data_IF_757791983162
#
_entry.id   IF_757791983162
#
_cell.length_a   1.000
_cell.length_b   1.000
_cell.length_c   1.000
_cell.angle_alpha   90.00
_cell.angle_beta   90.00
_cell.angle_gamma   90.00
#
_symmetry.space_group_name_H-M   'P 1'
#
loop_
_entity.id
_entity.type
_entity.pdbx_description
1 polymer ?
#
# COMPACT_ATOMS: atom_id res chain seq x y z
N UNK A 1 -1.55 -25.91 -11.14
CA UNK A 1 -0.92 -24.18 -10.50
C UNK A 1 -2.11 -23.51 -9.59
N UNK A 2 -1.92 -23.12 -8.75
CA UNK A 2 -2.89 -21.81 -8.13
C UNK A 2 -3.17 -20.73 -8.94
N UNK A 3 -4.09 -19.72 -8.86
CA UNK A 3 -4.19 -18.45 -9.31
C UNK A 3 -2.76 -17.56 -8.30
N UNK A 4 -1.90 -16.82 -9.41
CA UNK A 4 -1.26 -16.07 -8.66
C UNK A 4 -2.11 -15.04 -8.47
N UNK A 5 -1.66 -14.28 -7.45
CA UNK A 5 -2.01 -12.48 -7.03
C UNK A 5 -0.96 -12.82 -6.44
N UNK A 6 -1.37 -10.98 -6.44
CA UNK A 6 -0.46 -10.21 -5.31
C UNK A 6 -0.45 -10.70 -3.87
N UNK A 7 0.77 -10.99 -3.19
CA UNK A 7 0.65 -11.69 -1.59
C UNK A 7 1.11 -9.91 -0.94
N UNK A 8 0.83 -10.46 0.56
CA UNK A 8 1.20 -9.71 1.63
C UNK A 8 2.98 -10.07 1.62
N UNK A 9 3.42 -10.81 1.48
CA UNK A 9 4.77 -10.87 0.89
C UNK A 9 5.38 -10.02 -0.37
N UNK A 10 4.82 -10.04 -0.96
CA UNK A 10 4.65 -9.00 -2.64
C UNK A 10 4.67 -7.47 -2.04
N UNK A 11 3.33 -7.15 -1.35
CA UNK A 11 3.53 -5.68 -0.61
C UNK A 11 4.35 -5.46 0.30
N UNK A 12 5.17 -6.39 0.91
CA UNK A 12 6.55 -5.71 1.91
C UNK A 12 7.66 -6.28 1.18
N UNK A 13 7.72 -6.53 -0.08
CA UNK A 13 8.89 -7.03 -0.60
C UNK A 13 8.88 -5.82 -1.59
N UNK A 14 8.14 -5.76 -3.11
CA UNK A 14 8.02 -5.23 -3.59
C UNK A 14 8.03 -3.98 -3.71
N UNK A 15 6.77 -3.20 -2.53
CA UNK A 15 6.47 -1.61 -1.76
C UNK A 15 6.99 -1.37 -0.81
N UNK A 16 7.76 -2.14 -0.34
CA UNK A 16 7.97 -1.77 1.28
C UNK A 16 7.29 -1.91 2.37
N UNK A 17 5.33 -2.21 2.04
CA UNK A 17 4.69 -1.74 2.44
C UNK A 17 4.91 -2.84 4.36
N UNK A 18 4.38 -2.43 5.62
CA UNK A 18 4.74 -3.27 6.83
C UNK A 18 3.53 -4.02 6.56
N UNK A 19 4.18 -5.62 6.44
CA UNK A 19 3.18 -6.80 6.51
C UNK A 19 2.19 -6.43 7.80
N UNK A 20 2.85 -6.36 8.94
CA UNK A 20 2.00 -6.68 10.65
C UNK A 20 2.12 -4.94 11.54
N UNK A 21 1.53 -5.25 11.90
CA UNK A 21 1.47 -4.14 13.32
C UNK A 21 -0.13 -3.58 13.91
N UNK A 22 -0.32 -2.62 13.62
CA UNK A 22 -1.49 -1.55 14.10
C UNK A 22 -2.23 -1.79 12.90
N UNK A 23 -3.66 -2.72 12.92
CA UNK A 23 -4.34 -2.88 12.22
C UNK A 23 -5.65 -1.02 11.79
N UNK A 24 -5.57 -0.62 10.78
CA UNK A 24 -6.85 0.15 10.43
C UNK A 24 -7.92 -0.13 9.78
N UNK A 25 -9.11 -0.02 10.44
CA UNK A 25 -10.50 -0.26 10.17
C UNK A 25 -10.90 1.58 9.58
N UNK A 26 -10.75 1.68 8.46
CA UNK A 26 -11.43 3.14 8.31
C UNK A 26 -13.32 3.23 7.83
N UNK A 27 -13.81 1.76 7.87
CA UNK A 27 -15.06 1.82 8.42
C UNK A 27 -15.83 2.00 9.64
N UNK A 28 -15.30 1.94 10.42
CA UNK A 28 -15.59 2.09 11.79
C UNK A 28 -15.06 3.04 12.86
N UNK A 29 -15.36 4.01 13.52
CA UNK A 29 -15.10 4.83 14.23
C UNK A 29 -13.52 4.18 15.02
N UNK A 30 -12.21 4.76 14.56
CA UNK A 30 -11.18 4.25 14.97
C UNK A 30 -10.98 4.72 16.36
N UNK A 31 -11.28 3.87 17.77
CA UNK A 31 -11.19 4.22 18.53
C UNK A 31 -9.98 3.71 19.10
N UNK A 32 -8.64 4.22 19.52
CA UNK A 32 -7.78 3.73 19.93
C UNK A 32 -7.95 2.93 21.64
N UNK A 33 -8.10 1.39 20.92
CA UNK A 33 -8.02 0.86 21.85
C UNK A 33 -6.97 0.81 23.11
N UNK A 34 -7.26 1.19 24.21
CA UNK A 34 -5.98 1.70 25.27
C UNK A 34 -5.51 -0.17 25.20
N UNK A 35 -4.31 -0.16 24.62
CA UNK A 35 -3.65 -1.37 24.80
C UNK A 35 -3.26 -1.66 26.69
N UNK A 36 -3.47 -2.64 27.09
CA UNK A 36 -3.10 -3.14 28.15
C UNK A 36 -2.32 -3.71 28.20
N UNK A 37 -1.19 -3.06 28.94
CA UNK A 37 0.08 -3.70 29.05
C UNK A 37 1.35 -2.34 28.54
N UNK A 38 1.95 -1.65 29.85
CA UNK A 38 2.40 -0.62 30.10
C UNK A 38 3.67 -0.88 29.73
N UNK A 39 4.14 0.42 28.64
CA UNK A 39 5.09 1.24 29.17
C UNK A 39 5.19 2.69 28.53
N UNK A 40 5.18 3.49 29.54
CA UNK A 40 4.44 4.77 29.41
C UNK A 40 5.62 5.67 28.27
N UNK A 41 4.89 6.06 27.13
CA UNK A 41 4.81 7.64 26.63
C UNK A 41 3.31 7.95 26.01
N UNK A 42 2.49 8.63 26.67
CA UNK A 42 1.34 9.02 26.09
C UNK A 42 1.91 9.87 24.55
N UNK A 43 1.77 9.16 23.73
CA UNK A 43 1.89 10.23 23.00
C UNK A 43 0.45 10.66 22.75
N UNK A 44 -0.05 11.60 22.32
CA UNK A 44 -1.16 12.05 22.33
C UNK A 44 -1.80 12.42 20.83
N UNK A 45 -2.79 11.31 20.88
CA UNK A 45 -3.26 11.08 19.63
C UNK A 45 -3.75 12.17 19.13
N UNK A 46 -3.21 12.75 17.90
CA UNK A 46 -3.45 13.92 17.27
C UNK A 46 -4.59 14.17 16.26
N UNK A 47 -5.40 14.64 16.63
CA UNK A 47 -7.00 14.10 15.28
C UNK A 47 -6.40 15.81 14.16
N UNK A 48 -7.42 15.15 13.07
CA UNK A 48 -7.02 16.48 11.94
C UNK A 48 -8.19 17.50 12.44
N UNK A 49 -8.21 18.55 12.37
CA UNK A 49 -8.88 19.74 12.84
C UNK A 49 -9.92 19.55 11.60
N UNK A 50 -10.85 18.40 11.35
CA UNK A 50 -11.59 19.19 10.05
C UNK A 50 -13.12 19.83 10.35
N UNK A 51 -13.53 20.81 9.82
CA UNK A 51 -14.45 21.34 9.87
C UNK A 51 -15.22 21.26 8.19
N UNK A 52 -16.44 20.46 8.58
CA UNK A 52 -17.13 20.35 7.02
C UNK A 52 -17.67 21.84 6.44
N UNK A 53 -18.18 22.71 7.19
CA UNK A 53 -17.94 23.91 6.57
C UNK A 53 -17.15 25.01 6.12
N UNK A 54 -15.76 24.84 6.75
CA UNK A 54 -14.76 25.47 6.08
C UNK A 54 -14.42 24.62 4.99
N UNK A 55 -14.09 23.14 4.44
CA UNK A 55 -13.76 22.45 4.12
C UNK A 55 -14.66 22.19 2.46
N UNK A 56 -16.28 22.69 2.93
CA UNK A 56 -17.08 23.03 1.75
C UNK A 56 -16.60 24.21 0.65
N UNK A 57 -16.27 25.39 1.62
CA UNK A 57 -16.04 27.18 1.08
C UNK A 57 -14.48 26.74 0.02
N UNK A 58 -13.63 25.79 0.27
CA UNK A 58 -13.27 25.85 -0.69
C UNK A 58 -13.13 25.14 -1.76
N UNK A 59 -13.76 24.03 -1.43
CA UNK A 59 -14.28 22.97 -2.75
C UNK A 59 -13.74 22.06 -2.38
N UNK A 60 -14.05 20.93 -2.59
CA UNK A 60 -13.78 19.12 -2.22
C UNK A 60 -12.40 18.93 -3.32
N UNK A 61 -12.01 19.79 -4.40
CA UNK A 61 -11.68 20.16 -5.68
C UNK A 61 -9.89 19.78 -4.99
N UNK A 62 -9.04 19.33 -5.28
CA UNK A 62 -7.67 19.46 -5.88
C UNK A 62 -7.10 20.39 -5.64
N UNK A 63 -7.76 21.46 -7.03
CA UNK A 63 -6.92 22.83 -6.93
C UNK A 63 -7.55 23.62 -6.29
N UNK A 64 -8.77 23.60 -5.30
CA UNK A 64 -9.11 24.72 -4.19
C UNK A 64 -7.92 23.98 -2.84
N UNK A 65 -8.41 22.61 -2.46
CA UNK A 65 -7.46 21.67 -1.30
C UNK A 65 -6.15 22.82 -1.38
N UNK A 66 -5.41 22.87 -2.17
CA UNK A 66 -3.67 22.83 -2.00
C UNK A 66 -3.48 24.36 -1.31
N UNK A 67 -4.57 25.23 -2.27
CA UNK A 67 -4.38 27.15 -1.85
C UNK A 67 -4.99 26.69 0.09
N UNK A 68 -5.97 26.30 0.11
CA UNK A 68 -6.76 25.95 1.58
C UNK A 68 -5.56 25.65 2.23
N UNK A 69 -4.97 24.72 2.38
CA UNK A 69 -3.98 23.89 3.52
C UNK A 69 -2.78 24.89 3.27
N UNK A 70 -2.30 25.57 2.79
CA UNK A 70 -1.28 26.77 2.60
C UNK A 70 -1.93 27.93 3.21
N UNK A 71 -3.13 28.15 2.81
CA UNK A 71 -3.44 29.79 3.74
C UNK A 71 -3.58 29.17 5.07
N UNK A 72 -4.05 27.83 5.47
CA UNK A 72 -4.68 27.65 7.08
C UNK A 72 -3.73 27.39 7.60
N UNK A 73 -2.73 26.50 6.80
CA UNK A 73 -1.83 25.82 7.92
C UNK A 73 -0.13 25.90 7.46
N UNK A 74 0.28 26.53 6.29
CA UNK A 74 1.26 26.70 5.74
C UNK A 74 2.12 27.94 6.55
N UNK A 75 3.32 27.63 6.26
CA UNK A 75 4.33 28.43 6.75
C UNK A 75 3.76 30.32 6.47
N UNK A 76 3.96 30.82 7.16
CA UNK A 76 3.34 32.54 8.01
C UNK A 76 1.90 32.09 7.94
N UNK A 77 1.18 31.27 7.94
CA UNK A 77 -0.65 31.57 8.06
C UNK A 77 -0.41 31.84 9.41
N UNK A 78 -1.49 32.80 10.22
CA UNK A 78 -1.73 33.18 11.41
C UNK A 78 -2.37 31.92 12.10
N UNK A 79 -2.44 30.76 11.59
CA UNK A 79 -2.85 29.37 12.19
C UNK A 79 -1.90 28.48 11.85
N UNK A 80 -0.86 28.41 11.29
CA UNK A 80 0.63 28.04 10.87
C UNK A 80 0.55 26.31 12.31
N UNK A 81 0.14 24.72 11.43
CA UNK A 81 0.34 23.99 12.40
C UNK A 81 0.70 23.01 11.42
N UNK A 82 2.06 22.38 11.83
CA UNK A 82 2.72 21.61 11.09
C UNK A 82 2.32 19.95 11.09
N UNK A 83 1.18 19.53 12.38
CA UNK A 83 0.89 18.41 12.50
C UNK A 83 -0.84 18.05 11.56
N UNK A 84 -1.05 19.58 11.66
CA UNK A 84 -1.98 19.80 10.30
C UNK A 84 -1.72 19.74 9.24
N UNK A 85 -0.81 20.56 8.74
CA UNK A 85 -0.27 21.00 7.38
C UNK A 85 0.57 19.37 6.93
N UNK A 86 0.92 18.56 8.05
CA UNK A 86 1.42 17.41 7.29
C UNK A 86 0.19 16.08 7.36
N UNK A 87 -0.72 15.93 8.19
CA UNK A 87 -2.34 15.36 7.92
C UNK A 87 -2.99 15.99 6.67
N UNK A 88 -3.00 17.23 6.34
CA UNK A 88 -4.18 17.44 5.28
C UNK A 88 -3.13 16.80 4.04
N UNK A 89 -1.91 16.63 4.10
CA UNK A 89 -0.48 16.43 3.26
C UNK A 89 -1.05 15.25 2.44
N UNK A 90 -1.36 14.08 3.66
CA UNK A 90 -1.56 13.03 3.37
C UNK A 90 -2.96 12.64 3.15
N UNK A 91 -3.84 13.01 3.56
CA UNK A 91 -5.35 13.18 3.41
C UNK A 91 -5.24 13.36 1.46
N UNK A 92 -4.78 14.70 0.86
CA UNK A 92 -4.18 14.87 -0.65
C UNK A 92 -3.85 13.86 -1.16
N UNK A 93 -2.33 13.39 -0.70
CA UNK A 93 -1.81 12.69 -1.17
C UNK A 93 -2.48 10.79 -1.41
N UNK A 94 -3.37 10.44 -0.43
CA UNK A 94 -4.00 9.47 -0.01
C UNK A 94 -5.07 9.43 -1.48
N UNK A 95 -5.96 10.49 -1.42
CA UNK A 95 -6.68 10.80 -2.28
C UNK A 95 -6.62 11.03 -3.71
N UNK A 96 -5.37 11.68 -4.09
CA UNK A 96 -4.97 11.65 -5.22
C UNK A 96 -4.19 10.54 -5.93
N UNK A 97 -3.59 9.80 -5.22
CA UNK A 97 -2.41 9.06 -5.70
C UNK A 97 -2.58 7.68 -5.50
N UNK A 98 -3.20 7.42 -4.04
CA UNK A 98 -3.64 5.75 -3.85
C UNK A 98 -4.93 5.46 -4.29
N UNK A 99 -5.68 6.70 -3.59
CA UNK A 99 -7.18 5.95 -3.95
C UNK A 99 -7.90 7.32 -4.65
N UNK A 100 -7.42 7.37 -5.78
CA UNK A 100 -8.43 8.39 -6.90
C UNK A 100 -9.86 7.62 -6.82
N UNK A 101 -10.82 8.97 -6.94
CA UNK A 101 -12.00 8.74 -6.88
C UNK A 101 -13.01 9.50 -7.72
N UNK A 102 -13.81 9.22 -8.88
CA UNK A 102 -14.45 9.80 -10.18
C UNK A 102 -14.39 11.75 -9.85
N UNK A 103 -14.94 12.21 -8.55
CA UNK A 103 -15.07 13.45 -8.34
C UNK A 103 -13.98 14.23 -8.72
N UNK A 104 -12.71 13.37 -8.43
CA UNK A 104 -11.17 13.93 -8.64
C UNK A 104 -11.03 15.27 -7.60
N UNK A 105 -11.72 14.70 -6.54
CA UNK A 105 -11.75 15.54 -5.12
C UNK A 105 -11.09 15.01 -3.73
N UNK A 106 -11.31 15.53 -2.72
CA UNK A 106 -10.82 15.19 -1.16
C UNK A 106 -11.75 14.75 -0.71
N UNK A 107 -12.22 13.10 -0.58
CA UNK A 107 -12.94 12.24 0.44
C UNK A 107 -12.21 12.57 1.75
N UNK A 108 -13.04 12.70 2.43
CA UNK A 108 -12.79 12.79 4.17
C UNK A 108 -13.14 11.45 5.15
N UNK A 109 -13.29 10.36 4.23
CA UNK A 109 -13.87 9.17 4.43
C UNK A 109 -12.29 8.48 4.80
N UNK A 110 -11.02 8.82 4.43
CA UNK A 110 -9.84 8.67 4.69
C UNK A 110 -9.29 9.41 5.34
N UNK A 111 -9.98 10.22 6.11
CA UNK A 111 -9.17 10.53 7.77
C UNK A 111 -8.78 9.98 9.01
N UNK A 112 -9.51 8.81 8.75
CA UNK A 112 -8.91 7.96 10.12
C UNK A 112 -7.75 7.20 9.28
N UNK A 113 -7.41 7.04 8.61
CA UNK A 113 -5.97 6.26 7.61
C UNK A 113 -5.24 7.39 8.13
N UNK A 114 -5.34 8.47 7.67
CA UNK A 114 -3.91 9.97 7.76
C UNK A 114 -3.95 10.09 9.41
N UNK A 115 -4.83 10.07 9.94
CA UNK A 115 -4.64 10.27 11.83
C UNK A 115 -3.90 9.45 11.84
N UNK A 116 -3.88 7.95 11.76
CA UNK A 116 -3.53 6.88 12.03
C UNK A 116 -1.77 6.97 11.62
N UNK A 117 -1.97 7.01 10.37
CA UNK A 117 -0.11 7.51 9.50
C UNK A 117 -0.03 8.48 10.20
N UNK A 118 -0.21 9.78 10.82
CA UNK A 118 0.81 10.63 11.25
C UNK A 118 0.89 10.42 12.68
N UNK A 119 0.05 9.53 13.24
CA UNK A 119 0.72 8.88 14.95
C UNK A 119 1.38 7.85 15.30
N UNK A 120 1.07 7.18 14.28
CA UNK A 120 1.94 5.91 14.13
C UNK A 120 3.25 5.69 13.39
N UNK A 121 4.40 5.12 13.57
CA UNK A 121 5.25 4.81 12.20
C UNK A 121 4.64 2.90 11.95
N UNK A 122 4.08 2.34 13.41
CA UNK A 122 3.69 0.75 12.62
C UNK A 122 2.81 0.06 12.12
N UNK A 123 1.74 1.17 11.50
CA UNK A 123 0.64 0.75 10.80
C UNK A 123 0.73 -0.04 9.90
N UNK A 124 0.29 -1.37 9.88
CA UNK A 124 0.09 -2.41 9.09
C UNK A 124 -0.74 -2.37 7.68
N UNK A 125 0.22 -1.37 7.00
CA UNK A 125 -0.30 -0.78 5.60
C UNK A 125 -0.65 -1.84 4.73
N UNK A 126 -0.02 -2.89 4.56
CA UNK A 126 0.51 -4.17 3.71
C UNK A 126 -1.23 -4.78 3.51
N UNK A 127 -1.78 -5.29 4.56
CA UNK A 127 -2.93 -5.79 4.56
C UNK A 127 -3.87 -5.19 4.39
N UNK A 128 -4.08 -3.44 4.55
CA UNK A 128 -4.81 -2.74 4.13
C UNK A 128 -4.68 -2.54 3.06
N UNK A 129 -3.89 -2.33 2.09
CA UNK A 129 -3.81 -2.01 0.27
C UNK A 129 -4.20 -3.27 0.02
N UNK A 130 -3.34 -4.14 0.11
CA UNK A 130 -4.56 -5.79 -0.13
C UNK A 130 -5.22 -5.78 -0.04
N UNK A 131 -6.01 -5.93 0.80
CA UNK A 131 -7.12 -5.61 0.37
C UNK A 131 -8.02 -4.71 -0.87
N UNK A 132 -7.38 -3.28 -0.54
CA UNK A 132 -7.97 -3.00 -1.49
C UNK A 132 -7.80 -3.26 -3.05
N UNK A 133 -6.66 -3.87 -3.36
CA UNK A 133 -5.87 -4.41 -4.73
C UNK A 133 -7.11 -6.12 -4.88
N UNK A 134 -7.34 -6.21 -4.21
CA UNK A 134 -8.56 -7.63 -4.02
C UNK A 134 -9.63 -7.59 -4.79
N UNK A 135 -10.29 -5.75 -3.95
CA UNK A 135 -11.75 -5.39 -4.09
C UNK A 135 -11.30 -5.08 -5.58
N UNK A 136 -10.08 -4.47 -6.38
CA UNK A 136 -10.16 -3.41 -6.90
C UNK A 136 -9.67 -4.93 -8.68
N UNK A 137 -9.13 -5.73 -8.33
CA UNK A 137 -8.59 -6.52 -9.63
C UNK A 137 -10.56 -7.47 -9.39
N UNK A 138 -11.47 -8.07 -8.71
CA UNK A 138 -12.70 -8.08 -8.73
C UNK A 138 -13.46 -7.62 -9.83
N UNK A 139 -13.43 -6.17 -9.04
CA UNK A 139 -14.03 -5.03 -10.34
C UNK A 139 -13.80 -5.23 -11.69
N UNK A 140 -12.33 -4.89 -11.84
CA UNK A 140 -11.48 -5.42 -13.30
C UNK A 140 -12.01 -6.55 -14.07
N UNK A 141 -12.43 -7.64 -13.15
CA UNK A 141 -12.26 -9.22 -14.22
C UNK A 141 -14.30 -9.65 -13.58
N UNK A 142 -14.37 -8.74 -13.38
CA UNK A 142 -16.19 -9.27 -13.40
C UNK A 142 -17.14 -9.33 -14.52
N UNK A 143 -16.64 -8.23 -15.60
CA UNK A 143 -17.12 -8.50 -16.91
C UNK A 143 -15.81 -8.42 -17.84
N UNK A 144 -16.48 -8.90 -19.43
CA UNK A 144 -15.75 -9.07 -20.62
C UNK A 144 -15.81 -8.58 -21.28
N UNK A 145 -15.03 -7.51 -22.34
CA UNK A 145 -13.47 -7.21 -21.68
C UNK A 145 -12.99 -7.05 -20.47
N UNK A 146 -12.26 -7.24 -19.67
CA UNK A 146 -11.67 -6.55 -18.34
C UNK A 146 -12.01 -4.94 -18.88
N UNK A 147 -12.07 -4.97 -17.48
CA UNK A 147 -12.51 -3.05 -17.50
C UNK A 147 -11.35 -2.60 -16.79
N UNK A 148 -10.27 -1.91 -17.33
CA UNK A 148 -9.55 -1.28 -16.94
C UNK A 148 -9.02 0.06 -16.54
N UNK A 149 -10.19 0.94 -16.77
CA UNK A 149 -10.85 2.12 -16.24
C UNK A 149 -11.06 2.40 -14.96
N UNK A 150 -10.62 1.90 -13.85
CA UNK A 150 -10.90 1.72 -12.69
C UNK A 150 -10.31 2.78 -12.13
N UNK A 151 -11.01 3.38 -11.18
CA UNK A 151 -9.87 4.35 -9.87
C UNK A 151 -9.63 3.26 -8.83
N UNK A 152 -8.28 3.95 -8.48
CA UNK A 152 -7.92 3.13 -7.46
C UNK A 152 -6.35 2.88 -7.85
N UNK A 153 -5.41 2.25 -6.86
CA UNK A 153 -4.13 1.80 -7.03
C UNK A 153 -3.93 1.22 -8.31
N UNK A 154 -4.17 0.72 -9.42
CA UNK A 154 -4.25 -0.25 -10.34
C UNK A 154 -2.55 -0.47 -10.83
N UNK A 155 -1.69 0.58 -10.36
CA UNK A 155 -0.55 1.18 -10.58
C UNK A 155 0.45 -0.29 -9.75
N UNK A 156 -0.21 -0.25 -8.56
CA UNK A 156 0.38 -1.43 -7.87
C UNK A 156 0.00 -2.25 -8.41
N UNK A 157 -0.66 -2.81 -9.22
CA UNK A 157 -0.93 -4.20 -9.98
C UNK A 157 -0.09 -4.46 -11.19
N UNK A 158 -0.04 -2.82 -12.09
CA UNK A 158 1.34 -3.24 -13.44
C UNK A 158 2.51 -2.90 -12.64
N UNK A 159 2.88 -2.49 -11.86
CA UNK A 159 4.21 -2.79 -10.92
C UNK A 159 4.41 -4.47 -9.88
N UNK A 160 3.62 -5.08 -9.93
CA UNK A 160 3.70 -6.36 -9.20
C UNK A 160 3.56 -7.33 -10.31
N UNK A 161 2.87 -7.38 -11.46
CA UNK A 161 3.01 -7.83 -13.09
C UNK A 161 4.25 -7.80 -13.51
N UNK A 162 4.82 -5.98 -13.53
CA UNK A 162 6.53 -6.04 -13.94
C UNK A 162 7.27 -6.64 -12.99
N UNK A 163 7.43 -6.88 -11.56
CA UNK A 163 7.81 -7.58 -11.22
C UNK A 163 8.11 -8.93 -11.09
N UNK A 164 7.06 -9.51 -11.34
CA UNK A 164 6.66 -11.04 -11.65
C UNK A 164 6.42 -11.75 -13.06
N UNK A 165 6.79 -10.45 -14.25
CA UNK A 165 7.04 -10.34 -15.17
C UNK A 165 8.14 -10.13 -16.07
N UNK A 166 9.61 -10.19 -16.06
CA UNK A 166 10.35 -9.68 -16.62
C UNK A 166 10.40 -9.21 -18.20
N UNK A 167 9.71 -9.96 -18.79
CA UNK A 167 9.45 -9.67 -19.75
C UNK A 167 8.41 -8.31 -19.82
N UNK A 168 7.89 -7.81 -19.10
CA UNK A 168 7.77 -6.30 -18.81
C UNK A 168 9.02 -4.99 -18.19
N UNK A 169 10.00 -5.28 -17.72
CA UNK A 169 10.76 -4.68 -17.95
C UNK A 169 11.99 -3.88 -18.45
N UNK A 170 12.28 -3.05 -18.32
CA UNK A 170 12.52 -2.35 -18.98
C UNK A 170 14.64 -2.99 -18.65
N UNK A 171 15.14 -2.62 -20.16
CA UNK A 171 16.59 -3.56 -20.44
C UNK A 171 17.32 -2.96 -18.88
N UNK A 172 18.39 -3.98 -18.22
CA UNK A 172 19.46 -3.19 -17.49
C UNK A 172 19.14 -2.43 -15.89
N UNK A 173 17.74 -2.88 -15.96
CA UNK A 173 17.31 -2.36 -14.46
C UNK A 173 18.30 -3.58 -13.08
N UNK A 174 18.60 -2.93 -12.42
CA UNK A 174 19.62 -3.24 -11.20
C UNK A 174 18.49 -3.14 -10.04
N UNK A 175 18.98 -4.27 -9.01
CA UNK A 175 17.70 -3.96 -7.92
C UNK A 175 18.48 -4.53 -6.35
N UNK A 176 19.42 -3.57 -6.09
CA UNK A 176 19.72 -3.60 -4.71
C UNK A 176 19.14 -4.18 -4.04
N UNK A 177 19.64 -4.92 -2.87
CA UNK A 177 19.54 -5.38 -1.50
C UNK A 177 18.89 -3.61 -0.73
N UNK A 178 17.84 -4.10 0.20
CA UNK A 178 16.88 -3.37 0.69
C UNK A 178 16.55 -2.16 0.46
N UNK A 179 16.72 -1.75 -0.95
CA UNK A 179 15.25 -0.62 -1.73
C UNK A 179 14.57 -2.06 -2.47
N UNK A 180 12.96 -1.03 -2.08
CA UNK A 180 11.93 -1.52 -2.73
C UNK A 180 11.67 -1.49 -4.71
N UNK A 181 11.73 -2.66 -5.08
CA UNK A 181 11.44 -2.79 -6.27
C UNK A 181 10.68 -2.08 -7.08
N UNK A 182 9.90 -1.60 -6.36
CA UNK A 182 8.22 -0.91 -6.82
C UNK A 182 9.16 0.79 -7.29
N UNK A 183 10.41 1.08 -6.43
CA UNK A 183 10.44 2.84 -6.54
C UNK A 183 11.48 2.07 -8.37
N UNK A 184 12.31 1.60 -8.02
CA UNK A 184 12.82 0.92 -9.37
C UNK A 184 12.30 0.96 -10.69
N UNK A 185 11.22 -0.20 -10.52
CA UNK A 185 10.47 -0.09 -11.50
C UNK A 185 9.43 1.30 -12.12
N UNK A 186 8.82 2.40 -11.12
CA UNK A 186 8.32 3.43 -11.49
C UNK A 186 9.35 4.34 -11.82
N UNK A 187 10.74 4.55 -12.00
CA UNK A 187 11.53 5.60 -11.79
C UNK A 187 12.01 4.85 -13.69
N UNK A 188 12.06 3.54 -13.87
CA UNK A 188 12.13 3.14 -14.78
C UNK A 188 11.71 3.71 -16.36
N UNK A 189 12.56 3.89 -17.18
CA UNK A 189 11.85 4.57 -18.66
C UNK A 189 10.37 3.63 -18.95
N UNK A 190 9.09 4.59 -19.09
CA UNK A 190 8.38 3.61 -19.72
C UNK A 190 8.17 2.66 -20.59
N UNK A 191 8.04 1.53 -20.12
CA UNK A 191 7.68 0.83 -21.20
C UNK A 191 6.22 0.69 -21.87
N UNK A 192 5.79 0.22 -23.25
CA UNK A 192 4.82 0.88 -23.95
C UNK A 192 3.89 -0.61 -23.86
N UNK A 193 3.84 -1.33 -22.89
CA UNK A 193 2.61 -2.15 -22.53
C UNK A 193 1.20 -1.20 -21.13
N UNK A 194 0.44 -1.47 -21.99
CA UNK A 194 -0.60 -0.61 -21.39
C UNK A 194 -1.53 -1.62 -20.81
N UNK A 195 -1.86 -1.50 -19.53
CA UNK A 195 -2.43 -2.58 -18.00
C UNK A 195 -3.29 -3.48 -18.96
N UNK A 196 -3.96 -3.19 -19.97
CA UNK A 196 -5.15 -4.85 -20.32
C UNK A 196 -4.16 -5.71 -20.89
N UNK A 197 -2.82 -5.10 -21.61
CA UNK A 197 -1.78 -6.14 -22.44
C UNK A 197 -0.87 -6.85 -20.86
N UNK A 198 -0.78 -6.37 -19.89
CA UNK A 198 -0.35 -7.03 -18.15
C UNK A 198 -0.90 -7.70 -18.19
N UNK A 199 -2.42 -7.91 -17.72
CA UNK A 199 -3.50 -8.39 -17.52
C UNK A 199 -3.47 -9.56 -18.27
N UNK A 200 -3.76 -9.34 -19.36
CA UNK A 200 -3.94 -10.40 -20.55
C UNK A 200 -3.19 -11.70 -20.80
N UNK A 201 -1.79 -11.06 -20.54
CA UNK A 201 -0.45 -12.10 -20.56
C UNK A 201 -0.51 -12.93 -19.00
N UNK A 202 -0.95 -12.19 -18.13
CA UNK A 202 -0.86 -12.85 -16.90
C UNK A 202 -2.05 -13.80 -16.75
N UNK A 203 -3.56 -13.45 -17.15
CA UNK A 203 -4.42 -14.48 -17.54
C UNK A 203 -4.34 -15.59 -18.46
N UNK A 204 -3.34 -15.11 -19.54
CA UNK A 204 -3.32 -16.43 -20.21
C UNK A 204 -1.91 -17.39 -20.12
N UNK A 205 -1.22 -16.88 -19.39
CA UNK A 205 0.43 -17.24 -18.89
C UNK A 205 0.30 -18.55 -17.81
N UNK A 206 0.00 -19.47 -18.56
CA UNK A 206 -0.76 -20.74 -17.39
C UNK A 206 1.10 -21.67 -16.70
N UNK A 207 1.89 -21.27 -17.71
CA UNK A 207 3.68 -22.13 -16.61
C UNK A 207 4.43 -21.48 -16.81
N UNK A 208 5.43 -21.39 -15.93
CA UNK A 208 6.86 -20.85 -16.49
C UNK A 208 7.53 -21.48 -15.35
N UNK A 209 8.83 -22.11 -15.65
CA UNK A 209 10.24 -22.47 -14.74
C UNK A 209 10.72 -21.45 -14.16
N UNK A 210 11.32 -22.51 -12.58
CA UNK A 210 11.68 -21.54 -11.32
C UNK A 210 12.63 -20.44 -11.62
N UNK A 211 13.68 -20.76 -13.31
CA UNK A 211 14.31 -19.55 -13.58
C UNK A 211 13.38 -18.03 -14.22
N UNK A 212 12.39 -18.50 -14.70
CA UNK A 212 11.57 -17.70 -15.19
C UNK A 212 10.93 -16.50 -14.29
N UNK A 213 10.88 -17.15 -12.46
CA UNK A 213 10.46 -16.55 -11.49
C UNK A 213 11.51 -16.10 -10.51
N UNK A 214 12.68 -16.25 -11.37
CA UNK A 214 13.92 -16.12 -10.40
C UNK A 214 14.11 -14.61 -9.66
N UNK A 215 13.24 -13.86 -10.16
CA UNK A 215 13.08 -12.22 -9.42
C UNK A 215 12.31 -12.66 -8.18
N UNK A 216 11.56 -13.47 -8.15
CA UNK A 216 10.55 -13.40 -6.97
C UNK A 216 10.87 -14.49 -6.02
N UNK A 217 11.43 -15.60 -6.54
CA UNK A 217 11.93 -17.32 -6.07
C UNK A 217 12.93 -16.36 -5.39
N UNK A 218 13.99 -16.29 -5.63
CA UNK A 218 15.51 -16.25 -5.46
C UNK A 218 15.70 -14.89 -4.19
N UNK A 219 14.65 -13.91 -4.49
CA UNK A 219 15.45 -12.60 -3.82
C UNK A 219 14.96 -13.25 -2.19
N UNK A 220 15.86 -13.19 -1.33
CA UNK A 220 15.85 -12.93 -0.08
C UNK A 220 14.85 -12.27 0.49
N UNK A 221 13.96 -12.12 1.71
CA UNK A 221 13.18 -11.18 2.39
C UNK A 221 14.23 -10.32 3.28
N UNK A 222 13.98 -9.04 2.74
CA UNK A 222 14.99 -8.55 3.28
C UNK A 222 15.14 -7.54 4.84
N UNK A 223 14.15 -7.26 5.18
CA UNK A 223 13.84 -6.38 6.60
C UNK A 223 13.08 -6.80 7.24
N UNK A 224 11.63 -7.24 6.89
CA UNK A 224 10.55 -7.86 8.15
C UNK A 224 10.87 -8.90 8.30
N UNK A 225 11.51 -10.10 8.01
CA UNK A 225 12.32 -11.51 8.21
C UNK A 225 12.81 -11.38 9.55
N UNK A 226 13.65 -10.27 9.58
CA UNK A 226 14.75 -10.34 10.79
C UNK A 226 14.10 -9.43 11.84
N UNK A 227 12.95 -8.84 12.12
CA UNK A 227 12.66 -8.16 13.07
C UNK A 227 10.97 -8.50 13.09
N UNK A 228 10.20 -8.77 12.51
CA UNK A 228 8.50 -9.13 12.80
C UNK A 228 9.02 -10.29 13.47
N UNK A 229 9.65 -11.50 13.42
CA UNK A 229 9.67 -12.29 13.62
C UNK A 229 10.25 -12.68 15.36
N UNK A 230 10.87 -10.80 15.88
CA UNK A 230 11.67 -11.58 17.48
C UNK A 230 10.69 -11.15 18.34
N UNK A 231 9.33 -10.31 18.01
CA UNK A 231 8.49 -9.99 19.01
C UNK A 231 7.56 -11.47 18.98
N UNK A 232 7.41 -12.40 19.48
CA UNK A 232 6.99 -13.95 19.43
C UNK A 232 6.70 -13.54 21.23
N UNK A 233 4.78 -13.01 21.24
CA UNK A 233 4.80 -13.22 22.78
C UNK A 233 5.33 -14.44 23.63
N UNK A 234 6.15 -14.35 24.48
CA UNK A 234 6.86 -15.22 25.63
C UNK A 234 6.97 -16.44 25.72
N UNK A 235 8.50 -17.03 25.79
CA UNK A 235 9.31 -18.31 25.72
C UNK A 235 8.05 -19.83 25.35
N UNK A 236 6.72 -19.97 25.41
CA UNK A 236 5.75 -21.02 24.76
C UNK A 236 5.38 -20.95 23.46
N UNK A 237 5.83 -20.24 22.69
CA UNK A 237 5.37 -19.87 21.26
C UNK A 237 6.73 -21.32 20.37
N UNK A 238 5.64 -22.16 20.03
CA UNK A 238 6.51 -23.07 19.33
C UNK A 238 7.03 -22.62 17.62
N UNK A 239 7.81 -23.26 17.06
CA UNK A 239 8.54 -22.77 15.87
C UNK A 239 7.11 -22.74 14.44
N UNK A 240 5.72 -22.55 15.05
CA UNK A 240 4.94 -23.46 14.14
C UNK A 240 4.64 -21.84 13.26
N UNK A 241 5.16 -20.38 13.50
CA UNK A 241 4.83 -19.08 12.99
C UNK A 241 5.46 -19.16 11.43
N UNK A 242 7.34 -19.92 11.89
CA UNK A 242 7.72 -20.11 10.48
C UNK A 242 7.43 -20.26 9.37
N UNK A 243 7.61 -21.88 10.19
CA UNK A 243 6.84 -23.07 9.35
C UNK A 243 5.42 -22.69 8.50
N UNK A 244 4.65 -22.16 9.04
CA UNK A 244 3.15 -21.68 8.06
C UNK A 244 3.43 -20.51 6.96
N UNK A 245 4.21 -19.72 7.70
CA UNK A 245 4.80 -18.81 6.90
C UNK A 245 4.97 -18.58 5.31
N UNK A 246 6.14 -19.98 5.46
CA UNK A 246 7.09 -20.15 4.28
C UNK A 246 5.50 -21.09 3.70
N UNK A 247 5.05 -22.04 4.11
CA UNK A 247 4.19 -22.92 3.85
C UNK A 247 2.70 -21.94 2.90
N UNK A 248 2.97 -20.98 3.21
CA UNK A 248 1.79 -19.82 2.51
C UNK A 248 2.98 -19.81 0.64
N UNK A 249 4.32 -20.12 1.06
CA UNK A 249 4.64 -20.05 -0.53
C UNK A 249 4.86 -21.66 -0.73
N UNK A 250 3.45 -21.81 -1.25
CA UNK A 250 3.31 -23.52 -1.70
C UNK A 250 4.41 -24.01 -2.44
N UNK A 251 5.11 -25.49 -1.92
CA UNK A 251 5.53 -26.20 -2.68
C UNK A 251 4.94 -26.16 -4.70
N UNK A 252 3.63 -25.51 -4.59
CA UNK A 252 3.00 -25.38 -6.19
C UNK A 252 3.85 -24.44 -7.14
N UNK A 253 4.49 -23.53 -6.69
CA UNK A 253 5.04 -22.43 -7.17
C UNK A 253 6.50 -22.66 -7.93
N UNK A 254 7.05 -24.05 -7.37
CA UNK A 254 8.24 -24.46 -7.82
C UNK A 254 7.86 -25.65 -8.50
N UNK A 255 7.62 -26.49 -9.51
CA UNK A 255 7.33 -27.18 -10.35
C UNK A 255 6.97 -27.11 -11.48
#
# INVERSE_FOLDING_TARGET
MGPMSPTILDMAQVFGLRPSGRIVDVTQEWVPSSTTGGLSSSTLFLHLNYNSATFKSYGTSFKGFIPFVKENFGAGSPRADKDQEHMYFLLYWLNKHIFPNKSKGVRVEWIPLVEVLHNFDDVATGPFLLSHLYHLLFEMTRDEPFETNLNGPIWMIQIWLQWYFPEFWAANLEFPEGVAPARILAEAPPIDHSTFVCFYFFRVCRTRSDLEWGASVLRRYPWFSDQAFQDAPGEDATPFCREKFISCIQPRDLA
#
